data_IF_842469460802
#
_entry.id   IF_842469460802
#
_cell.length_a   1.000
_cell.length_b   1.000
_cell.length_c   1.000
_cell.angle_alpha   90.00
_cell.angle_beta   90.00
_cell.angle_gamma   90.00
#
_symmetry.space_group_name_H-M   'P 1'
#
loop_
_entity.id
_entity.type
_entity.pdbx_description
1 polymer ?
#
# COMPACT_ATOMS: atom_id res chain seq x y z
N UNK A 1 19.84 19.30 -21.44
CA UNK A 1 18.39 19.44 -21.17
C UNK A 1 17.23 18.57 -20.72
N UNK A 2 17.33 16.91 -21.87
CA UNK A 2 16.86 15.89 -21.98
C UNK A 2 16.70 14.90 -21.03
N UNK A 3 18.40 15.04 -19.90
CA UNK A 3 18.67 14.18 -19.30
C UNK A 3 18.05 14.75 -17.78
N UNK A 4 18.13 15.78 -17.68
CA UNK A 4 17.68 16.30 -16.42
C UNK A 4 16.02 16.11 -16.08
N UNK A 5 15.23 15.62 -16.63
CA UNK A 5 13.95 15.86 -16.90
C UNK A 5 13.60 13.76 -15.80
N UNK A 6 14.61 12.80 -16.26
CA UNK A 6 14.58 11.97 -16.54
C UNK A 6 15.15 11.01 -14.41
N UNK A 7 16.17 12.47 -14.07
CA UNK A 7 16.36 12.69 -12.94
C UNK A 7 15.24 12.78 -11.17
N UNK A 8 14.54 13.06 -11.76
CA UNK A 8 13.20 13.57 -10.98
C UNK A 8 12.17 11.99 -11.08
N UNK A 9 12.30 11.25 -11.99
CA UNK A 9 11.80 9.85 -11.94
C UNK A 9 12.20 8.76 -11.00
N UNK A 10 11.32 9.01 -9.82
CA UNK A 10 12.16 8.10 -8.66
C UNK A 10 11.40 6.84 -8.58
N UNK A 11 11.47 5.72 -8.06
CA UNK A 11 10.53 5.27 -7.72
C UNK A 11 9.61 5.44 -6.19
N UNK A 12 9.86 6.80 -5.86
CA UNK A 12 8.93 7.62 -4.92
C UNK A 12 7.70 7.82 -5.78
N UNK A 13 7.57 8.04 -7.43
CA UNK A 13 6.22 8.19 -8.12
C UNK A 13 4.94 6.94 -8.11
N UNK A 14 5.76 6.30 -7.35
CA UNK A 14 4.58 4.76 -7.34
C UNK A 14 4.09 5.40 -6.28
N UNK A 15 4.20 5.55 -5.68
CA UNK A 15 3.05 6.45 -4.17
C UNK A 15 1.88 7.36 -4.87
N UNK A 16 2.00 7.80 -5.59
CA UNK A 16 0.45 8.27 -6.47
C UNK A 16 0.08 7.44 -7.04
N UNK A 17 0.13 6.60 -7.64
CA UNK A 17 -0.21 5.46 -8.24
C UNK A 17 -1.03 4.78 -7.27
N UNK A 18 -0.59 4.25 -6.22
CA UNK A 18 -0.91 3.33 -5.55
C UNK A 18 -2.24 4.50 -4.77
N UNK A 19 -1.86 5.41 -4.14
CA UNK A 19 -2.64 6.24 -3.34
C UNK A 19 -3.85 6.59 -4.09
N UNK A 20 -4.09 6.47 -5.48
CA UNK A 20 -5.00 6.79 -6.81
C UNK A 20 -5.68 5.22 -6.51
N UNK A 21 -5.30 3.99 -6.46
CA UNK A 21 -5.74 2.80 -6.72
C UNK A 21 -6.35 2.83 -5.37
N UNK A 22 -6.12 3.23 -4.01
CA UNK A 22 -6.64 3.24 -2.92
C UNK A 22 -7.97 4.26 -2.88
N UNK A 23 -8.22 5.33 -3.34
CA UNK A 23 -9.32 6.73 -3.58
C UNK A 23 -10.34 5.33 -4.71
N UNK A 24 -9.80 4.41 -5.84
CA UNK A 24 -10.62 3.64 -6.36
C UNK A 24 -11.59 2.71 -5.65
N UNK A 25 -10.67 1.95 -4.60
CA UNK A 25 -11.03 0.73 -3.88
C UNK A 25 -11.93 1.44 -2.99
N UNK A 26 -11.68 2.64 -2.23
CA UNK A 26 -12.39 3.39 -1.52
C UNK A 26 -14.19 3.75 -1.93
N UNK A 27 -14.05 4.04 -3.06
CA UNK A 27 -14.90 4.38 -3.81
C UNK A 27 -16.07 3.07 -4.17
N UNK A 28 -15.44 1.92 -4.68
CA UNK A 28 -16.06 1.13 -4.65
C UNK A 28 -16.75 0.36 -3.13
N UNK A 29 -16.16 0.80 -2.49
CA UNK A 29 -16.70 0.00 -1.00
C UNK A 29 -17.65 0.87 -0.08
N UNK A 30 -17.32 2.03 -1.03
CA UNK A 30 -18.83 2.86 -0.33
C UNK A 30 -19.59 3.06 -1.30
N UNK A 31 -19.45 3.03 -2.65
CA UNK A 31 -20.69 2.76 -3.57
C UNK A 31 -21.36 1.54 -3.39
N UNK A 32 -21.27 0.00 -2.62
CA UNK A 32 -21.32 -0.92 -2.11
C UNK A 32 -22.15 -0.58 -0.69
N UNK A 33 -21.24 0.43 -0.02
CA UNK A 33 -22.16 0.46 1.06
C UNK A 33 -23.57 1.50 1.28
N UNK A 34 -23.44 2.37 0.32
CA UNK A 34 -24.17 3.29 0.16
C UNK A 34 -25.40 3.25 -0.99
N UNK A 35 -25.45 2.09 -1.77
CA UNK A 35 -25.98 1.63 -2.54
C UNK A 35 -26.28 2.81 -3.89
N UNK A 36 -25.22 3.38 -4.58
CA UNK A 36 -25.19 4.32 -5.35
C UNK A 36 -24.01 4.05 -6.34
N UNK A 37 -24.25 3.92 -7.12
CA UNK A 37 -24.11 3.54 -8.68
C UNK A 37 -22.90 4.71 -8.99
N UNK A 38 -23.57 6.13 -8.98
CA UNK A 38 -22.34 6.74 -9.59
C UNK A 38 -20.93 7.16 -8.72
N UNK A 39 -21.21 6.62 -7.36
CA UNK A 39 -19.76 6.76 -6.36
C UNK A 39 -19.26 4.92 -7.06
N UNK A 40 -19.66 3.56 -7.98
CA UNK A 40 -19.09 3.13 -8.80
C UNK A 40 -18.43 3.66 -9.87
N UNK A 41 -19.35 4.47 -10.52
CA UNK A 41 -18.88 4.96 -11.96
C UNK A 41 -17.34 6.01 -11.53
N UNK A 42 -17.77 6.60 -10.18
CA UNK A 42 -16.16 7.75 -10.25
C UNK A 42 -14.88 6.66 -9.60
N UNK A 43 -15.23 5.88 -8.70
CA UNK A 43 -13.93 4.60 -8.24
C UNK A 43 -13.50 3.75 -9.61
N UNK A 44 -14.25 3.66 -11.07
CA UNK A 44 -14.12 3.49 -12.39
C UNK A 44 -12.91 4.55 -12.62
N UNK A 45 -13.32 5.62 -12.96
CA UNK A 45 -12.29 6.74 -13.37
C UNK A 45 -11.26 6.98 -12.66
N UNK A 46 -11.13 6.07 -11.22
CA UNK A 46 -10.12 6.93 -10.72
C UNK A 46 -9.30 5.13 -10.85
N UNK A 47 -9.62 4.02 -11.03
CA UNK A 47 -8.99 3.18 -11.68
C UNK A 47 -7.89 3.32 -12.95
N UNK A 48 -9.15 3.67 -13.64
CA UNK A 48 -8.23 3.64 -15.26
C UNK A 48 -7.13 5.17 -14.91
N UNK A 49 -7.48 6.24 -14.17
CA UNK A 49 -6.27 7.01 -14.00
C UNK A 49 -4.67 6.49 -13.20
N UNK A 50 -5.63 5.74 -12.33
CA UNK A 50 -4.37 4.70 -12.09
C UNK A 50 -3.49 4.09 -12.51
N UNK A 51 -4.23 3.12 -13.88
CA UNK A 51 -3.46 2.36 -14.86
C UNK A 51 -2.75 3.25 -15.53
N UNK A 52 -3.36 4.23 -16.12
CA UNK A 52 -2.58 5.43 -17.17
C UNK A 52 -1.38 5.93 -16.15
N UNK A 53 -1.04 5.97 -15.24
CA UNK A 53 -0.24 6.64 -14.03
C UNK A 53 0.76 5.44 -13.30
N UNK A 54 0.25 4.44 -13.44
CA UNK A 54 1.15 2.87 -13.39
C UNK A 54 1.70 2.92 -14.93
N UNK A 55 1.68 2.79 -15.82
CA UNK A 55 2.30 2.70 -17.23
C UNK A 55 3.15 3.66 -17.51
N UNK A 56 2.84 5.03 -17.17
CA UNK A 56 3.65 6.47 -17.40
C UNK A 56 4.65 6.04 -16.69
N UNK A 57 4.40 5.97 -15.34
CA UNK A 57 5.97 6.34 -14.26
C UNK A 57 6.30 4.60 -14.39
N UNK A 58 5.87 3.52 -14.80
CA UNK A 58 6.55 2.47 -14.98
C UNK A 58 7.27 2.61 -16.22
N UNK A 59 6.95 2.96 -17.23
CA UNK A 59 7.94 3.18 -18.53
C UNK A 59 9.32 4.18 -18.24
N UNK A 60 9.07 5.43 -17.26
CA UNK A 60 9.75 6.29 -17.02
C UNK A 60 10.73 6.22 -16.21
N UNK A 61 10.10 5.40 -14.94
CA UNK A 61 11.13 4.40 -13.95
C UNK A 61 12.18 3.36 -14.61
N UNK A 62 11.68 2.87 -15.64
CA UNK A 62 12.31 1.65 -16.23
C UNK A 62 13.49 2.49 -17.00
N UNK A 63 13.51 3.29 -17.90
CA UNK A 63 14.22 4.11 -18.82
C UNK A 63 15.00 4.84 -18.04
N UNK A 64 15.22 5.27 -16.95
CA UNK A 64 15.74 5.75 -15.60
C UNK A 64 16.57 4.66 -15.64
N UNK A 65 16.18 3.66 -14.86
CA UNK A 65 16.85 2.55 -14.08
C UNK A 65 18.24 1.88 -15.22
N UNK A 66 17.72 2.09 -16.93
CA UNK A 66 18.59 1.62 -17.91
C UNK A 66 19.54 2.90 -18.38
N UNK A 67 19.51 3.70 -18.13
CA UNK A 67 20.39 5.29 -18.54
C UNK A 67 21.48 5.78 -17.15
N UNK A 68 20.40 5.93 -16.16
CA UNK A 68 21.52 6.30 -14.90
C UNK A 68 21.97 4.95 -14.37
N UNK A 69 23.75 4.98 -14.78
CA UNK A 69 24.27 4.40 -14.20
C UNK A 69 25.41 4.55 -12.98
N UNK A 70 25.03 6.29 -12.37
CA UNK A 70 25.68 6.45 -11.41
C UNK A 70 25.23 5.89 -10.21
N UNK A 71 25.83 5.01 -9.36
CA UNK A 71 25.70 4.29 -7.63
C UNK A 71 25.09 4.99 -6.44
N UNK A 72 25.48 6.61 -6.72
CA UNK A 72 24.83 7.35 -5.93
C UNK A 72 23.22 7.68 -6.45
N UNK A 73 22.90 7.73 -7.64
CA UNK A 73 21.48 7.62 -7.73
C UNK A 73 20.79 6.39 -8.14
N UNK A 74 21.39 5.56 -8.15
CA UNK A 74 20.84 4.20 -8.62
C UNK A 74 19.77 4.07 -7.13
N UNK A 75 18.50 3.18 -7.69
CA UNK A 75 17.47 2.81 -6.79
C UNK A 75 18.10 2.03 -5.75
N UNK A 76 18.66 0.88 -6.15
CA UNK A 76 18.98 -0.18 -5.29
C UNK A 76 20.56 0.24 -3.75
N UNK A 77 20.70 1.40 -4.24
CA UNK A 77 21.63 1.84 -3.04
C UNK A 77 20.91 2.50 -1.74
N UNK A 78 19.89 3.15 -2.30
CA UNK A 78 18.88 4.25 -1.09
C UNK A 78 18.02 3.07 -0.72
N UNK A 79 17.57 3.00 0.76
CA UNK A 79 17.31 2.10 1.43
C UNK A 79 15.64 2.54 1.65
N UNK A 80 15.18 4.15 0.99
CA UNK A 80 13.78 4.69 0.43
C UNK A 80 13.89 4.17 -0.61
N UNK A 81 13.97 4.35 -1.76
CA UNK A 81 13.64 4.24 -3.04
C UNK A 81 13.71 2.66 -3.12
N UNK A 82 14.40 1.89 -2.88
CA UNK A 82 14.78 0.52 -2.76
C UNK A 82 13.04 0.20 -2.68
N UNK A 83 12.71 0.71 -1.41
CA UNK A 83 10.94 0.02 -0.57
C UNK A 83 10.13 0.73 -1.64
N UNK A 84 10.40 2.04 -2.39
CA UNK A 84 9.33 2.53 -2.83
C UNK A 84 8.97 1.34 -4.31
N UNK A 85 10.25 0.39 -4.58
CA UNK A 85 10.15 -0.49 -5.51
C UNK A 85 9.27 -1.52 -5.11
N UNK A 86 8.80 -1.47 -4.13
CA UNK A 86 7.92 -2.53 -3.66
C UNK A 86 6.70 -2.17 -3.45
N UNK A 87 6.05 -1.08 -4.08
CA UNK A 87 4.93 -0.60 -4.54
C UNK A 87 4.35 -1.32 -6.00
N UNK A 88 5.06 -1.49 -6.60
CA UNK A 88 5.18 -2.54 -7.87
C UNK A 88 3.68 -3.84 -7.44
N UNK A 89 4.69 -4.78 -6.87
CA UNK A 89 4.06 -5.60 -6.36
C UNK A 89 2.42 -5.37 -5.70
N UNK A 90 2.93 -4.69 -4.81
CA UNK A 90 1.45 -3.83 -4.25
C UNK A 90 0.23 -3.14 -5.15
N UNK A 91 0.42 -2.78 -6.25
CA UNK A 91 -0.32 -2.30 -7.51
C UNK A 91 -0.51 -3.24 -8.14
N UNK A 92 0.21 -4.59 -8.40
CA UNK A 92 -0.19 -5.34 -9.31
C UNK A 92 -1.08 -6.20 -8.88
N UNK A 93 -0.98 -6.44 -7.48
CA UNK A 93 -2.43 -7.17 -6.77
C UNK A 93 -3.61 -6.31 -6.55
N UNK A 94 -3.45 -5.15 -6.46
CA UNK A 94 -4.73 -4.29 -6.01
C UNK A 94 -5.25 -3.97 -7.45
N UNK A 95 -4.73 -4.12 -8.33
CA UNK A 95 -5.12 -3.61 -9.63
C UNK A 95 -6.40 -4.73 -10.14
N UNK A 96 -5.22 -5.83 -10.10
CA UNK A 96 -6.28 -6.98 -10.54
C UNK A 96 -7.60 -7.86 -9.49
N UNK A 97 -7.31 -7.48 -8.62
CA UNK A 97 -8.63 -7.51 -7.88
C UNK A 97 -9.44 -6.06 -7.40
N UNK A 98 -8.98 -5.27 -8.00
CA UNK A 98 -10.34 -3.97 -8.42
C UNK A 98 -10.87 -4.39 -9.83
N UNK A 99 -9.90 -5.10 -10.59
CA UNK A 99 -10.89 -5.43 -12.13
C UNK A 99 -11.54 -6.66 -12.50
N UNK A 100 -11.01 -7.40 -11.05
CA UNK A 100 -11.98 -8.76 -10.46
C UNK A 100 -13.66 -8.09 -10.09
N UNK A 101 -13.64 -7.22 -9.58
CA UNK A 101 -14.33 -6.69 -8.87
C UNK A 101 -15.33 -5.75 -9.50
N UNK A 102 -15.17 -5.24 -11.25
CA UNK A 102 -15.45 -4.85 -11.75
C UNK A 102 -16.29 -5.72 -12.40
N UNK A 103 -15.57 -6.22 -13.31
CA UNK A 103 -16.02 -7.10 -14.34
C UNK A 103 -16.29 -8.80 -14.29
N UNK A 104 -16.11 -9.48 -13.08
CA UNK A 104 -16.34 -10.49 -12.52
C UNK A 104 -14.85 -11.45 -13.14
N UNK A 105 -15.12 -13.00 -12.47
CA UNK A 105 -13.92 -13.55 -12.52
C UNK A 105 -14.06 -14.53 -13.83
N UNK A 106 -13.31 -14.59 -15.30
CA UNK A 106 -13.48 -15.22 -15.70
C UNK A 106 -12.56 -16.00 -16.03
N UNK A 107 -12.72 -17.16 -17.20
CA UNK A 107 -11.30 -18.15 -17.00
C UNK A 107 -9.91 -17.42 -17.50
N UNK A 108 -9.79 -16.29 -18.60
CA UNK A 108 -8.95 -15.85 -19.04
C UNK A 108 -8.31 -14.74 -17.48
N UNK A 109 -9.10 -13.73 -17.33
CA UNK A 109 -8.78 -13.60 -16.09
C UNK A 109 -8.11 -13.95 -14.84
N UNK A 110 -8.89 -15.12 -14.48
CA UNK A 110 -8.43 -16.19 -13.46
C UNK A 110 -6.82 -16.67 -13.96
N UNK A 111 -6.87 -16.73 -15.16
CA UNK A 111 -5.28 -17.69 -15.69
C UNK A 111 -4.72 -16.63 -15.28
N UNK A 112 -5.04 -15.53 -16.27
CA UNK A 112 -3.62 -13.79 -15.88
C UNK A 112 -3.31 -13.50 -14.32
N UNK A 113 -4.67 -13.17 -13.85
CA UNK A 113 -4.37 -12.76 -12.64
C UNK A 113 -3.86 -14.35 -11.07
N UNK A 114 -3.83 -15.25 -11.83
CA UNK A 114 -2.52 -16.58 -10.89
C UNK A 114 -1.29 -15.92 -11.19
N UNK A 115 -1.15 -15.82 -13.15
CA UNK A 115 0.29 -15.63 -12.87
C UNK A 115 0.89 -14.49 -12.28
N UNK A 116 -0.07 -13.41 -12.35
CA UNK A 116 0.44 -12.40 -11.91
C UNK A 116 0.45 -12.41 -10.27
N UNK A 117 -0.24 -13.31 -9.63
CA UNK A 117 0.24 -13.29 -8.23
C UNK A 117 1.66 -14.26 -8.38
N UNK A 118 1.61 -14.82 -8.57
CA UNK A 118 3.13 -16.06 -8.22
C UNK A 118 4.29 -15.11 -8.78
N UNK A 119 3.94 -14.04 -9.58
CA UNK A 119 4.95 -13.07 -10.19
C UNK A 119 5.15 -11.76 -9.01
N UNK A 120 4.29 -11.49 -8.89
CA UNK A 120 3.91 -10.62 -7.56
C UNK A 120 4.51 -10.78 -6.57
N UNK A 121 4.14 -12.02 -5.94
CA UNK A 121 4.42 -12.36 -4.65
C UNK A 121 6.04 -12.76 -4.86
N UNK A 122 6.46 -13.42 -5.67
CA UNK A 122 7.78 -13.27 -5.92
C UNK A 122 8.92 -12.17 -5.61
N UNK A 123 8.12 -11.27 -6.58
CA UNK A 123 8.58 -9.92 -6.83
C UNK A 123 8.93 -9.54 -5.33
N UNK A 124 7.81 -9.18 -4.47
CA UNK A 124 7.93 -8.72 -3.07
C UNK A 124 8.69 -9.42 -2.03
N UNK A 125 8.84 -11.09 -2.21
CA UNK A 125 9.84 -11.73 -1.45
C UNK A 125 10.74 -11.22 -1.42
N UNK A 126 11.29 -11.23 -3.19
CA UNK A 126 13.25 -10.67 -3.50
C UNK A 126 13.28 -9.46 -2.87
N UNK A 127 12.68 -8.18 -2.98
CA UNK A 127 12.56 -6.87 -2.24
C UNK A 127 12.91 -7.15 -0.71
N UNK A 128 11.83 -7.76 -0.47
CA UNK A 128 11.69 -7.60 1.16
C UNK A 128 13.32 -8.10 1.78
N UNK A 129 14.06 -9.53 0.97
CA UNK A 129 15.85 -10.33 1.09
C UNK A 129 16.25 -9.31 0.44
N UNK A 130 16.28 -8.75 0.25
CA UNK A 130 17.23 -7.27 -0.64
C UNK A 130 17.42 -6.24 0.21
N UNK A 131 16.17 -5.74 1.28
CA UNK A 131 16.21 -4.65 1.58
C UNK A 131 16.60 -5.56 3.28
N UNK A 132 16.20 -6.48 3.50
CA UNK A 132 16.69 -7.29 5.07
C UNK A 132 18.45 -6.90 4.68
N UNK A 133 19.08 -7.68 3.44
CA UNK A 133 20.31 -7.45 3.05
C UNK A 133 21.16 -6.19 3.36
N UNK A 134 20.16 -5.46 2.76
CA UNK A 134 20.83 -4.03 2.42
C UNK A 134 20.85 -3.22 3.80
N UNK A 135 20.29 -3.80 5.00
CA UNK A 135 19.70 -3.10 6.37
C UNK A 135 21.53 -3.74 7.27
N UNK A 136 21.86 -4.87 6.95
CA UNK A 136 22.82 -5.58 7.54
C UNK A 136 24.51 -5.33 7.26
N UNK A 137 24.17 -4.98 5.50
CA UNK A 137 26.09 -4.95 5.22
C UNK A 137 25.50 -3.50 4.55
N UNK A 138 24.71 -2.32 4.71
CA UNK A 138 25.26 -1.12 4.00
C UNK A 138 25.62 -0.37 5.29
N UNK A 139 26.43 0.88 5.33
CA UNK A 139 26.54 1.84 6.45
C UNK A 139 25.11 2.87 6.22
N UNK A 140 24.18 2.79 7.00
CA UNK A 140 22.82 3.82 6.69
C UNK A 140 23.00 5.14 7.06
N UNK A 141 22.36 6.38 6.33
CA UNK A 141 22.34 7.60 6.67
C UNK A 141 20.97 7.73 7.06
N UNK A 142 21.20 8.31 8.38
CA UNK A 142 20.06 8.92 9.53
C UNK A 142 18.83 8.73 8.69
N UNK A 143 18.79 9.81 7.75
CA UNK A 143 17.67 10.10 6.98
C UNK A 143 17.02 8.64 5.96
N UNK A 144 17.44 8.12 5.80
CA UNK A 144 17.12 6.59 4.56
C UNK A 144 16.02 5.25 5.92
N UNK A 145 16.45 5.91 7.38
CA UNK A 145 15.84 5.18 8.53
C UNK A 145 14.84 5.97 8.79
N UNK A 146 13.51 5.89 8.32
CA UNK A 146 11.95 5.97 7.76
C UNK A 146 11.27 5.02 7.87
N UNK A 147 9.41 5.07 8.15
CA UNK A 147 8.80 4.39 7.94
C UNK A 147 8.52 3.82 6.74
N UNK A 148 9.36 4.40 5.36
CA UNK A 148 8.99 4.00 4.01
C UNK A 148 9.94 2.00 3.68
N UNK A 149 10.91 1.80 4.68
CA UNK A 149 11.40 0.77 4.82
C UNK A 149 10.56 -0.46 5.37
N UNK A 150 9.46 0.02 5.59
CA UNK A 150 8.09 -0.81 5.92
C UNK A 150 7.62 -1.07 4.46
N UNK A 151 7.57 -0.61 3.54
CA UNK A 151 6.97 -0.74 2.32
C UNK A 151 7.54 -2.37 1.77
N UNK A 152 8.87 -2.91 1.52
CA UNK A 152 8.58 -3.86 0.96
C UNK A 152 8.15 -5.31 1.96
N UNK A 153 8.05 -5.49 3.53
CA UNK A 153 7.51 -6.32 4.54
C UNK A 153 5.67 -6.92 3.93
N UNK A 154 5.31 -4.74 3.76
CA UNK A 154 3.65 -4.51 3.77
C UNK A 154 3.42 -5.36 2.00
N UNK A 155 4.68 -5.35 1.14
CA UNK A 155 3.70 -5.54 -0.17
C UNK A 155 4.04 -7.61 -0.24
N UNK A 156 4.49 -7.74 0.58
CA UNK A 156 4.18 -9.34 1.27
C UNK A 156 2.80 -9.87 1.57
N UNK A 157 2.45 -8.60 2.47
CA UNK A 157 1.35 -8.96 3.23
C UNK A 157 0.06 -8.15 2.07
N UNK A 158 0.25 -7.69 1.27
CA UNK A 158 -0.97 -7.60 0.56
C UNK A 158 -1.31 -8.49 -0.67
N UNK A 159 -0.49 -9.77 -0.58
CA UNK A 159 -0.67 -10.99 -1.95
C UNK A 159 -2.70 -11.25 -1.30
N UNK A 160 -2.77 -10.77 -0.05
CA UNK A 160 -4.70 -11.44 0.50
C UNK A 160 -5.24 -10.62 -0.39
N UNK A 161 -5.43 -9.32 -0.90
CA UNK A 161 -6.45 -8.90 -2.19
C UNK A 161 -6.45 -9.54 -3.33
N UNK A 162 -5.39 -10.35 -3.63
CA UNK A 162 -5.68 -11.09 -5.23
C UNK A 162 -5.84 -12.84 -4.47
N UNK A 163 -5.52 -12.96 -3.14
CA UNK A 163 -5.48 -14.73 -2.69
C UNK A 163 -7.24 -14.84 -2.47
N UNK A 164 -7.66 -13.68 -2.41
CA UNK A 164 -9.08 -13.65 -2.10
C UNK A 164 -10.30 -14.29 -2.95
N UNK A 165 -9.80 -13.62 -4.08
CA UNK A 165 -10.61 -13.67 -5.26
C UNK A 165 -10.31 -15.24 -6.40
N UNK A 166 -9.19 -15.41 -5.97
CA UNK A 166 -8.34 -16.60 -6.28
C UNK A 166 -8.77 -18.17 -5.90
N UNK A 167 -8.78 -18.10 -4.35
CA UNK A 167 -9.09 -18.75 -3.81
C UNK A 167 -10.49 -19.82 -4.06
N UNK A 168 -11.57 -18.19 -3.77
CA UNK A 168 -13.09 -18.55 -4.62
C UNK A 168 -13.25 -19.03 -5.71
N UNK A 169 -12.02 -18.60 -6.82
CA UNK A 169 -12.50 -19.66 -8.33
C UNK A 169 -11.69 -21.29 -8.38
N UNK A 170 -10.42 -21.07 -7.86
CA UNK A 170 -9.58 -22.44 -7.61
C UNK A 170 -9.92 -22.86 -6.75
N UNK A 171 -9.55 -24.25 -6.78
CA UNK A 171 -9.70 -25.53 -5.83
C UNK A 171 -9.07 -26.46 -5.46
N UNK A 172 -8.45 -27.15 -4.41
CA UNK A 172 -7.70 -27.93 -4.41
C UNK A 172 -6.16 -27.03 -4.53
N UNK A 173 -5.43 -28.49 -5.34
CA UNK A 173 -3.50 -27.94 -4.85
C UNK A 173 -3.28 -26.46 -4.82
N UNK A 174 -4.17 -25.59 -6.06
CA UNK A 174 -3.84 -24.23 -6.54
C UNK A 174 -4.14 -23.27 -5.29
N UNK A 175 -5.64 -23.62 -4.45
CA UNK A 175 -6.03 -22.66 -3.66
C UNK A 175 -5.23 -23.02 -2.16
N UNK A 176 -4.69 -24.51 -2.15
CA UNK A 176 -3.86 -24.59 -1.14
C UNK A 176 -2.19 -23.85 -0.99
N UNK A 177 -1.96 -23.82 -2.13
CA UNK A 177 -1.06 -23.25 -2.16
C UNK A 177 -1.09 -21.52 -2.10
N UNK A 178 -2.02 -21.20 -2.98
CA UNK A 178 -2.12 -19.88 -2.27
C UNK A 178 -2.30 -19.31 -1.13
N UNK A 179 -3.10 -20.51 -0.10
CA UNK A 179 -3.33 -20.20 1.21
C UNK A 179 -2.01 -20.19 2.16
N UNK A 180 -1.62 -21.29 1.63
CA UNK A 180 0.27 -21.18 2.51
C UNK A 180 1.14 -20.12 1.91
N UNK A 181 0.96 -19.40 1.67
CA UNK A 181 1.48 -18.37 0.72
C UNK A 181 1.31 -17.16 1.45
N UNK A 182 -0.08 -17.16 1.56
CA UNK A 182 -1.05 -16.29 2.76
C UNK A 182 -0.61 -16.04 3.82
N UNK A 183 -0.23 -17.23 4.60
CA UNK A 183 0.14 -17.44 6.03
C UNK A 183 1.43 -17.50 6.21
N UNK A 184 2.30 -18.00 5.17
CA UNK A 184 4.04 -17.51 5.42
C UNK A 184 4.28 -16.43 5.23
N UNK A 185 3.27 -15.05 4.35
CA UNK A 185 3.69 -14.41 4.06
C UNK A 185 3.24 -12.75 5.03
N UNK A 186 1.93 -13.62 5.74
CA UNK A 186 1.85 -12.67 6.67
C UNK A 186 2.77 -13.13 8.20
N UNK A 187 2.70 -14.01 8.00
CA UNK A 187 4.20 -14.42 9.34
C UNK A 187 5.24 -13.88 9.01
N UNK A 188 5.58 -13.61 7.58
CA UNK A 188 6.73 -12.76 7.45
C UNK A 188 6.90 -11.46 7.21
N UNK A 189 5.36 -11.13 6.89
CA UNK A 189 4.92 -9.40 7.28
C UNK A 189 4.82 -8.78 8.60
N UNK A 190 4.67 -10.05 9.53
CA UNK A 190 4.06 -9.54 10.76
C UNK A 190 5.79 -9.05 11.79
N UNK A 191 6.90 -10.33 11.55
CA UNK A 191 7.49 -10.17 12.44
C UNK A 191 8.62 -9.05 11.95
N UNK A 192 8.54 -9.01 10.66
CA UNK A 192 9.80 -7.99 9.66
C UNK A 192 8.94 -6.52 10.37
N UNK A 193 7.45 -5.91 10.55
CA UNK A 193 6.87 -5.31 11.03
C UNK A 193 7.66 -4.58 12.19
N UNK A 194 7.43 -5.94 13.17
CA UNK A 194 8.03 -5.84 14.92
C UNK A 194 9.60 -5.55 14.48
N UNK A 195 10.29 -5.72 14.09
CA UNK A 195 11.75 -5.60 13.91
C UNK A 195 11.93 -4.49 13.18
N UNK A 196 11.54 -4.20 11.71
CA UNK A 196 12.29 -3.06 11.31
C UNK A 196 10.91 -1.80 11.13
N UNK A 197 10.00 -2.08 12.01
CA UNK A 197 8.98 -0.81 12.16
C UNK A 197 9.70 -0.36 13.54
N UNK A 198 9.98 -1.50 14.31
CA UNK A 198 10.71 -0.75 15.93
C UNK A 198 12.21 0.36 14.98
N UNK A 199 12.96 0.08 14.24
CA UNK A 199 14.21 0.63 13.70
C UNK A 199 13.47 1.93 13.24
N UNK A 200 12.24 1.61 12.12
CA UNK A 200 11.85 2.62 11.42
C UNK A 200 11.47 4.38 12.40
N UNK A 201 10.59 3.46 13.53
CA UNK A 201 10.09 4.56 15.03
C UNK A 201 11.46 5.33 15.38
N UNK A 202 12.28 4.38 15.69
CA UNK A 202 13.70 5.22 16.45
C UNK A 202 14.20 6.08 15.42
N UNK A 203 14.19 5.58 14.21
CA UNK A 203 14.94 6.53 13.44
C UNK A 203 13.72 8.10 12.69
N UNK A 204 12.43 7.86 12.69
CA UNK A 204 11.54 8.62 12.95
C UNK A 204 11.62 9.69 14.00
N UNK A 205 11.71 9.09 14.98
CA UNK A 205 11.67 10.18 16.56
C UNK A 205 13.42 10.91 16.24
N UNK A 206 13.94 9.86 16.24
CA UNK A 206 15.27 11.04 16.26
C UNK A 206 15.55 12.13 15.43
N UNK A 207 15.16 11.73 13.94
CA UNK A 207 15.31 12.50 13.01
C UNK A 207 13.73 13.31 12.58
N UNK A 208 13.42 14.05 12.84
CA UNK A 208 11.94 14.74 12.86
C UNK A 208 12.52 15.85 11.50
N UNK A 209 12.59 15.19 10.10
CA UNK A 209 12.82 15.78 9.41
C UNK A 209 11.22 15.71 8.32
N UNK A 210 10.21 16.93 8.06
CA UNK A 210 9.35 16.57 7.88
C UNK A 210 9.38 16.37 6.27
N UNK A 211 10.08 16.21 5.53
CA UNK A 211 10.17 15.20 3.99
C UNK A 211 9.47 13.66 4.59
N UNK A 212 9.66 13.01 5.71
CA UNK A 212 9.77 12.01 6.01
C UNK A 212 8.09 11.68 6.85
N UNK A 213 7.72 12.62 6.90
CA UNK A 213 6.69 12.86 7.99
C UNK A 213 5.07 12.36 7.50
N UNK A 214 4.81 12.40 5.68
CA UNK A 214 3.79 11.46 5.48
C UNK A 214 3.94 9.62 5.59
N UNK A 215 5.29 9.34 5.50
CA UNK A 215 5.47 8.06 5.89
C UNK A 215 5.27 7.58 7.42
N UNK A 216 4.91 8.36 8.31
CA UNK A 216 4.58 8.46 9.39
C UNK A 216 2.74 7.63 9.46
N UNK A 217 2.20 7.51 8.50
CA UNK A 217 0.66 6.75 8.46
C UNK A 217 1.24 5.46 7.91
N UNK A 218 1.97 4.87 7.61
CA UNK A 218 2.41 3.59 7.41
C UNK A 218 1.99 2.22 8.06
N UNK A 219 2.40 2.58 9.93
CA UNK A 219 1.91 1.81 10.66
C UNK A 219 0.10 1.82 11.44
N UNK A 220 -0.52 3.08 10.45
CA UNK A 220 -1.89 2.65 10.38
C UNK A 220 -2.30 1.65 9.47
N UNK A 221 -1.42 1.75 8.26
CA UNK A 221 -1.58 0.73 7.31
C UNK A 221 -1.35 -0.84 7.43
N UNK A 222 -0.30 -1.05 8.02
CA UNK A 222 0.46 -2.55 8.51
C UNK A 222 -0.82 -3.03 9.41
N UNK A 223 -1.47 -2.00 10.48
CA UNK A 223 -2.58 -2.78 11.25
C UNK A 223 -3.34 -3.04 10.40
N UNK A 224 -3.87 -1.77 10.06
CA UNK A 224 -5.27 -2.40 9.22
C UNK A 224 -4.60 -3.58 7.81
N UNK A 225 -4.06 -3.86 7.42
CA UNK A 225 -3.62 -5.33 6.80
C UNK A 225 -3.42 -6.36 7.54
N UNK A 226 -2.91 -6.76 8.56
CA UNK A 226 -3.22 -7.38 9.31
C UNK A 226 -4.62 -7.88 9.55
N UNK A 227 -5.24 -7.12 10.09
CA UNK A 227 -7.13 -7.31 10.53
C UNK A 227 -7.54 -7.49 9.15
N UNK A 228 -7.31 -7.18 7.96
CA UNK A 228 -7.66 -7.45 6.88
C UNK A 228 -7.49 -8.94 6.38
N UNK A 229 -6.06 -8.93 6.70
CA UNK A 229 -5.71 -10.81 6.50
C UNK A 229 -6.40 -11.87 7.44
N UNK A 230 -6.65 -11.30 8.92
CA UNK A 230 -7.16 -12.72 9.90
C UNK A 230 -8.62 -12.47 9.35
N UNK A 231 -9.52 -11.24 9.16
CA UNK A 231 -10.85 -11.70 8.25
C UNK A 231 -10.82 -12.07 7.28
N UNK A 232 -9.79 -12.36 6.26
CA UNK A 232 -9.90 -12.72 4.66
C UNK A 232 -9.66 -14.03 4.99
N UNK A 233 -8.68 -14.56 5.77
CA UNK A 233 -7.79 -16.17 6.29
C UNK A 233 -9.20 -16.66 6.91
N UNK A 234 -9.68 -16.52 8.10
CA UNK A 234 -11.47 -16.80 8.63
C UNK A 234 -12.33 -16.93 7.80
N UNK A 235 -12.31 -16.54 6.62
CA UNK A 235 -13.59 -16.50 5.19
C UNK A 235 -13.36 -18.14 4.83
N UNK A 236 -11.36 -18.12 4.23
CA UNK A 236 -10.78 -19.30 3.71
C UNK A 236 -11.29 -20.73 4.19
N UNK A 237 -11.08 -20.55 6.04
CA UNK A 237 -11.08 -21.93 6.39
C UNK A 237 -11.74 -23.04 6.09
N UNK A 238 -13.04 -22.56 4.92
CA UNK A 238 -14.17 -23.96 4.82
C UNK A 238 -13.93 -24.06 3.76
N UNK A 239 -12.90 -23.72 2.93
CA UNK A 239 -11.87 -24.05 1.68
C UNK A 239 -11.41 -25.61 1.62
N UNK A 240 -10.11 -24.69 2.64
CA UNK A 240 -9.26 -25.76 2.98
C UNK A 240 -9.20 -26.82 4.30
N UNK A 241 -10.22 -26.97 4.53
CA UNK A 241 -10.80 -27.75 5.70
C UNK A 241 -9.99 -27.85 6.93
N UNK A 242 -8.45 -27.59 7.47
CA UNK A 242 -7.46 -28.21 8.45
C UNK A 242 -7.40 -27.05 9.06
N UNK A 243 -7.21 -25.61 8.79
CA UNK A 243 -6.87 -24.35 9.93
C UNK A 243 -8.34 -23.33 9.89
N UNK A 244 -9.50 -23.79 11.06
CA UNK A 244 -10.16 -22.61 11.21
C UNK A 244 -9.84 -21.87 12.97
N UNK A 245 -9.55 -20.54 12.46
CA UNK A 245 -9.36 -19.67 13.57
C UNK A 245 -10.63 -19.44 14.15
N UNK A 246 -10.60 -19.18 15.17
CA UNK A 246 -12.44 -19.40 15.77
C UNK A 246 -12.80 -17.86 15.72
N UNK A 247 -14.05 -17.53 15.03
CA UNK A 247 -14.35 -16.59 14.66
C UNK A 247 -14.74 -15.23 16.16
N UNK A 248 -14.94 -15.90 17.27
CA UNK A 248 -14.88 -14.66 18.49
C UNK A 248 -12.62 -14.08 19.05
N UNK A 249 -11.88 -15.11 18.12
CA UNK A 249 -10.50 -15.02 18.54
C UNK A 249 -10.44 -13.96 17.77
N UNK A 250 -10.38 -13.83 16.46
CA UNK A 250 -9.99 -13.03 14.99
C UNK A 250 -10.85 -11.82 15.34
N UNK A 251 -12.27 -11.68 15.91
CA UNK A 251 -12.44 -10.36 15.93
C UNK A 251 -12.25 -9.38 17.20
N UNK A 252 -11.87 -10.45 18.31
CA UNK A 252 -10.95 -10.01 19.52
C UNK A 252 -9.63 -9.22 19.02
N UNK A 253 -8.65 -10.29 18.54
CA UNK A 253 -7.87 -9.76 17.80
C UNK A 253 -7.26 -8.12 17.16
N UNK A 254 -8.92 -8.66 16.08
CA UNK A 254 -8.58 -7.02 15.11
C UNK A 254 -9.63 -6.11 15.90
N UNK A 255 -9.96 -5.79 17.12
CA UNK A 255 -10.53 -5.02 17.53
C UNK A 255 -9.34 -4.22 18.34
N UNK A 256 -8.15 -5.18 19.09
CA UNK A 256 -7.29 -4.65 19.86
C UNK A 256 -5.65 -4.15 18.64
N UNK A 257 -6.14 -4.57 17.40
CA UNK A 257 -4.86 -3.87 16.13
C UNK A 257 -6.31 -2.80 15.82
N UNK A 258 -7.29 -2.86 15.53
CA UNK A 258 -7.89 -1.16 15.40
C UNK A 258 -7.82 0.37 16.03
N UNK A 259 -7.95 -0.74 17.63
CA UNK A 259 -7.56 0.34 18.33
C UNK A 259 -5.96 1.32 18.45
N UNK A 260 -4.74 -0.05 18.17
CA UNK A 260 -3.71 0.92 17.53
C UNK A 260 -3.45 1.35 16.19
N UNK A 261 -4.59 1.05 15.15
CA UNK A 261 -4.09 2.05 14.19
C UNK A 261 -5.28 3.04 14.25
N UNK A 262 -6.09 3.67 15.53
CA UNK A 262 -7.40 4.55 15.62
C UNK A 262 -6.38 5.40 16.22
N UNK A 263 -5.04 5.22 16.88
CA UNK A 263 -4.57 6.00 17.90
C UNK A 263 -3.43 6.42 17.16
N UNK A 264 -2.83 5.47 16.32
CA UNK A 264 -1.78 5.65 15.11
C UNK A 264 -2.13 7.08 14.30
N UNK A 265 -3.20 7.08 13.51
CA UNK A 265 -4.11 8.22 13.06
C UNK A 265 -4.44 9.09 13.18
N UNK A 266 -5.06 9.19 14.59
CA UNK A 266 -5.03 10.31 15.69
C UNK A 266 -3.84 11.24 15.20
N UNK A 267 -2.94 10.68 15.70
CA UNK A 267 -1.20 11.57 16.07
C UNK A 267 -0.40 11.96 15.12
N UNK A 268 -0.83 11.22 13.53
CA UNK A 268 -0.39 11.59 12.39
C UNK A 268 -1.35 12.36 11.54
N UNK A 269 -2.97 12.29 11.66
CA UNK A 269 -3.68 13.05 11.67
C UNK A 269 -3.92 14.98 12.45
N UNK A 270 -3.13 14.56 13.42
CA UNK A 270 -2.76 16.05 14.08
C UNK A 270 -1.13 16.74 13.30
N UNK A 271 -0.42 15.71 13.32
CA UNK A 271 0.91 16.24 12.72
C UNK A 271 0.71 16.64 11.22
N UNK A 272 0.00 16.14 10.36
CA UNK A 272 -0.45 16.53 9.15
C UNK A 272 -0.79 18.46 9.25
N UNK A 273 -1.48 18.77 10.07
CA UNK A 273 -1.93 20.13 10.40
C UNK A 273 -0.70 20.64 11.15
N UNK A 274 -0.11 20.30 11.96
CA UNK A 274 1.14 21.47 12.85
C UNK A 274 2.15 21.54 12.03
N UNK A 275 3.05 20.67 11.22
CA UNK A 275 3.94 20.51 10.38
C UNK A 275 3.30 20.55 9.09
N UNK A 276 4.52 21.79 8.00
CA UNK A 276 4.31 22.05 6.87
C UNK A 276 5.07 20.95 6.32
N UNK A 277 4.42 19.96 5.37
CA UNK A 277 4.68 18.87 4.37
C UNK A 277 4.56 19.71 2.46
N UNK A 278 4.72 20.73 2.70
CA UNK A 278 4.47 21.61 1.58
C UNK A 278 5.14 21.63 0.22
N UNK A 279 5.60 20.96 -0.71
CA UNK A 279 6.71 21.31 -2.01
C UNK A 279 6.90 19.48 -1.70
N UNK A 280 6.81 18.84 -1.32
CA UNK A 280 7.10 17.15 -1.15
C UNK A 280 6.46 16.03 -1.62
N UNK A 281 7.15 15.27 -2.67
CA UNK A 281 6.50 14.36 -3.22
C UNK A 281 6.04 13.07 -2.13
N UNK A 282 6.71 12.91 -0.87
CA UNK A 282 6.24 11.86 -0.17
C UNK A 282 5.06 12.25 0.57
N UNK A 283 4.23 13.19 0.50
CA UNK A 283 3.10 13.51 1.15
C UNK A 283 2.02 12.35 0.01
N UNK A 284 2.08 11.61 -1.08
CA UNK A 284 1.33 10.44 -1.46
C UNK A 284 1.22 9.08 -0.86
N UNK A 285 2.29 9.23 0.34
CA UNK A 285 2.71 8.38 1.03
C UNK A 285 1.04 8.17 2.12
N UNK A 286 0.08 9.19 2.56
CA UNK A 286 -0.92 9.36 3.41
C UNK A 286 -1.81 8.11 2.64
N UNK A 287 -1.66 8.15 1.36
CA UNK A 287 -3.04 7.24 0.58
C UNK A 287 -3.44 6.25 1.11
N UNK A 288 -2.35 5.30 0.40
CA UNK A 288 -2.67 3.97 1.01
C UNK A 288 -2.94 3.97 2.09
N UNK A 289 -2.40 4.00 2.71
CA UNK A 289 -2.36 3.56 4.29
C UNK A 289 -4.03 4.05 5.27
N UNK A 290 -4.12 4.97 4.73
CA UNK A 290 -5.76 5.11 4.55
C UNK A 290 -6.51 4.59 3.95
N UNK A 291 -6.05 4.12 2.66
CA UNK A 291 -7.13 3.00 2.03
C UNK A 291 -7.61 1.89 2.47
N UNK A 292 -5.98 1.25 3.25
CA UNK A 292 -6.28 0.32 3.80
C UNK A 292 -7.01 0.16 4.75
N UNK A 293 -6.89 1.51 5.85
CA UNK A 293 -7.72 2.05 7.18
C UNK A 293 -9.37 1.60 6.56
N UNK A 294 -9.58 2.28 5.00
CA UNK A 294 -11.15 2.92 5.29
C UNK A 294 -12.11 0.98 5.14
N UNK A 295 -10.52 0.30 3.76
CA UNK A 295 -11.16 -1.28 4.40
C UNK A 295 -11.28 -2.34 5.45
N UNK A 296 -10.05 -2.01 6.39
CA UNK A 296 -10.07 -2.69 7.68
C UNK A 296 -11.74 -2.35 8.12
N UNK A 297 -11.60 -1.00 8.09
CA UNK A 297 -12.83 -0.47 9.26
C UNK A 297 -14.23 -0.87 8.75
N UNK A 298 -14.55 -0.83 7.30
CA UNK A 298 -15.62 -1.64 6.55
C UNK A 298 -15.63 -2.86 6.91
N UNK A 299 -14.77 -3.63 6.85
CA UNK A 299 -14.89 -5.28 6.72
C UNK A 299 -14.90 -5.35 8.33
N UNK A 300 -14.66 -4.77 9.57
CA UNK A 300 -15.12 -4.38 11.08
C UNK A 300 -16.03 -4.95 11.01
N UNK A 301 -16.94 -3.34 10.68
CA UNK A 301 -18.51 -2.96 10.37
C UNK A 301 -19.13 -4.21 10.07
N UNK A 302 -18.34 -5.21 9.19
CA UNK A 302 -19.57 -5.93 8.32
C UNK A 302 -19.34 -7.44 9.20
N UNK A 303 -18.37 -7.65 10.15
CA UNK A 303 -17.91 -8.89 11.13
C UNK A 303 -18.65 -8.63 12.09
N UNK A 304 -18.57 -6.75 13.14
CA UNK A 304 -18.99 -7.15 14.27
C UNK A 304 -20.71 -6.69 14.68
N UNK A 305 -21.18 -6.06 12.92
CA UNK A 305 -22.35 -5.04 13.39
C UNK A 305 -22.86 -4.08 13.78
N UNK A 306 -21.84 -3.27 13.91
CA UNK A 306 -21.47 -2.26 15.14
C UNK A 306 -21.47 -0.65 14.08
N UNK A 307 -22.59 -0.26 13.80
CA UNK A 307 -23.20 0.80 12.99
C UNK A 307 -21.81 1.87 12.62
N UNK A 308 -21.45 2.59 14.10
CA UNK A 308 -20.72 3.23 14.05
C UNK A 308 -19.30 3.21 13.79
N UNK A 309 -18.75 2.06 12.94
CA UNK A 309 -17.70 1.82 12.36
C UNK A 309 -18.29 1.94 10.57
N UNK A 310 -19.05 2.10 10.93
CA UNK A 310 -19.38 2.52 8.90
C UNK A 310 -19.56 4.36 8.74
N UNK A 311 -20.27 4.74 9.78
CA UNK A 311 -19.85 6.43 10.28
C UNK A 311 -18.10 6.62 9.99
N UNK A 312 -17.37 6.29 10.73
CA UNK A 312 -15.72 5.95 10.44
C UNK A 312 -15.02 5.81 9.28
N UNK A 313 -15.83 5.21 8.91
CA UNK A 313 -15.38 4.29 7.25
C UNK A 313 -16.00 5.63 6.52
N UNK A 314 -16.85 6.29 6.47
CA UNK A 314 -17.35 7.54 5.42
C UNK A 314 -16.42 8.50 5.82
N UNK A 315 -16.11 8.98 7.00
CA UNK A 315 -15.27 9.66 7.50
C UNK A 315 -13.62 9.91 7.01
N UNK A 316 -13.32 8.69 7.02
CA UNK A 316 -11.93 8.06 6.66
C UNK A 316 -11.70 8.13 5.09
N UNK A 317 -13.14 7.72 4.22
CA UNK A 317 -12.95 8.28 2.55
C UNK A 317 -13.10 9.46 2.62
N UNK A 318 -13.75 10.64 3.77
CA UNK A 318 -13.95 11.67 2.92
C UNK A 318 -12.13 12.58 3.10
N UNK A 319 -11.85 11.92 4.55
CA UNK A 319 -10.03 12.58 4.53
C UNK A 319 -9.32 12.04 3.21
N UNK A 320 -9.93 11.14 2.94
CA UNK A 320 -8.50 9.75 1.85
C UNK A 320 -8.73 11.03 0.78
N UNK A 321 -9.76 11.47 0.41
CA UNK A 321 -10.12 12.46 -0.92
C UNK A 321 -9.33 13.96 -0.90
N UNK A 322 -9.67 14.44 0.71
CA UNK A 322 -9.05 15.93 0.95
C UNK A 322 -7.45 15.33 0.35
N UNK A 323 -7.21 14.71 1.45
CA UNK A 323 -5.14 14.31 1.15
C UNK A 323 -4.72 13.97 0.03
N UNK A 324 -5.55 13.23 -1.20
CA UNK A 324 -5.44 13.02 -2.58
C UNK A 324 -5.51 14.07 -3.17
N UNK A 325 -6.53 15.27 -3.04
CA UNK A 325 -5.84 16.15 -3.22
C UNK A 325 -5.39 17.55 -3.06
N UNK A 326 -4.71 17.35 -2.08
CA UNK A 326 -3.80 17.99 -1.48
C UNK A 326 -2.63 17.59 -2.40
N UNK A 327 -2.55 16.25 -2.29
CA UNK A 327 -1.06 15.39 -2.83
C UNK A 327 -0.79 15.85 -4.52
N UNK A 328 -2.03 16.09 -5.21
CA UNK A 328 -2.10 16.60 -6.31
C UNK A 328 -1.55 18.32 -6.52
N UNK A 329 -2.16 18.98 -5.89
CA UNK A 329 -1.73 20.29 -5.49
C UNK A 329 -0.10 20.85 -4.73
N UNK A 330 0.25 19.50 -3.75
CA UNK A 330 1.69 19.39 -3.51
C UNK A 330 2.90 19.16 -4.80
N UNK A 331 2.49 18.04 -5.99
CA UNK A 331 2.80 17.80 -6.81
C UNK A 331 3.23 18.80 -7.91
N UNK A 332 2.05 19.61 -8.21
CA UNK A 332 2.19 20.77 -8.91
C UNK A 332 3.55 21.68 -8.38
N UNK A 333 3.01 22.06 -6.90
CA UNK A 333 4.80 23.29 -6.78
C UNK A 333 5.71 22.33 -6.72
N UNK A 334 5.84 20.91 -6.33
CA UNK A 334 6.94 20.03 -6.48
C UNK A 334 7.92 20.19 -7.73
N UNK A 335 6.78 20.12 -9.21
CA UNK A 335 7.29 19.96 -10.10
C UNK A 335 7.64 21.41 -10.85
N UNK A 336 7.08 22.82 -10.38
CA UNK A 336 7.08 23.96 -10.49
C UNK A 336 8.47 24.49 -9.88
N UNK A 337 9.06 24.55 -8.69
CA UNK A 337 10.58 24.38 -7.75
C UNK A 337 11.21 23.87 -8.86
N UNK A 338 10.92 22.39 -9.32
CA UNK A 338 12.43 22.01 -9.83
C UNK A 338 12.54 22.93 -11.09
N UNK A 339 11.33 23.00 -11.91
CA UNK A 339 11.17 23.85 -12.98
C UNK A 339 12.00 25.29 -13.13
N UNK A 340 11.73 26.18 -11.65
CA UNK A 340 12.76 26.86 -11.76
C UNK A 340 14.10 26.63 -11.25
N UNK A 341 14.47 25.95 -10.81
CA UNK A 341 16.04 25.44 -10.27
C UNK A 341 17.12 25.21 -11.07
N UNK A 342 15.97 24.83 -12.33
CA UNK A 342 16.83 24.10 -13.56
C UNK A 342 17.43 25.20 -14.68
N UNK A 343 16.34 26.31 -14.37
CA UNK A 343 16.68 27.72 -15.46
C UNK A 343 17.72 28.73 -14.65
N UNK A 344 17.71 28.73 -13.36
CA UNK A 344 19.32 28.91 -12.76
C UNK A 344 20.10 28.59 -13.05
#
# INVERSE_FOLDING_TARGET
MKNKILYIFGSEWFGMVIATLAVSQVFFLVSKYLVNIDLKYTGEVFFGLGIIMFIVIFILWAIRGLTIHDKKYLHWNNLTRLSFIALIPIILFIMDHILIDLIGMSKLLAEVSLYNYFFSYFLALVLGILLGYRLYTKEIDKNEINYAIIIPPLSIGTSIFLATPLMGYYHGDIAETIYFLVLMGLGIFFFLYIFIGSIALSGHVSNKADSTLPTAMLPVGVSSLIIINLLSIMSFGKVIGDITLNFGTVEFISILLYGFEVWNFIVVFILVFRKTTFGYLSVWAYGFPLGLFATSTIKLESALKIPFLGDIFIFIWIVLMILWVYALINTYVFVDRIKHSVKA
#
